data_IF_406087977589
#
_entry.id   IF_406087977589
#
_cell.length_a   1.000
_cell.length_b   1.000
_cell.length_c   1.000
_cell.angle_alpha   90.00
_cell.angle_beta   90.00
_cell.angle_gamma   90.00
#
_symmetry.space_group_name_H-M   'P 1'
#
loop_
_entity.id
_entity.type
_entity.pdbx_description
1 polymer ?
#
# COMPACT_ATOMS: atom_id res chain seq x y z
N UNK A 1 -1.38 -11.04 -3.42
CA UNK A 1 -0.30 -11.57 -4.38
C UNK A 1 0.74 -10.67 -4.66
N UNK A 2 2.07 -11.10 -4.15
CA UNK A 2 3.15 -10.03 -4.36
C UNK A 2 3.76 -10.01 -5.83
N UNK A 3 3.87 -11.45 -6.19
CA UNK A 3 3.89 -11.42 -7.85
C UNK A 3 3.44 -10.89 -8.83
N UNK A 4 1.97 -10.93 -8.60
CA UNK A 4 0.68 -9.96 -9.37
C UNK A 4 1.66 -8.84 -9.16
N UNK A 5 1.49 -8.40 -7.94
CA UNK A 5 2.09 -6.64 -7.18
C UNK A 5 3.29 -6.08 -8.29
N UNK A 6 4.01 -6.68 -8.32
CA UNK A 6 5.22 -6.54 -9.10
C UNK A 6 5.31 -6.67 -10.63
N UNK A 7 4.64 -7.37 -10.93
CA UNK A 7 4.07 -7.85 -12.55
C UNK A 7 3.66 -6.42 -13.05
N UNK A 8 2.55 -6.03 -12.03
CA UNK A 8 1.28 -4.50 -12.49
C UNK A 8 2.64 -3.77 -12.11
N UNK A 9 3.19 -3.64 -11.86
CA UNK A 9 4.34 -2.21 -11.28
C UNK A 9 5.27 -2.20 -12.35
N UNK A 10 5.80 -3.64 -12.68
CA UNK A 10 6.71 -3.52 -14.26
C UNK A 10 5.79 -3.19 -15.78
N UNK A 11 4.34 -3.49 -15.25
CA UNK A 11 3.64 -2.87 -16.99
C UNK A 11 3.57 -1.57 -16.72
N UNK A 12 3.38 -0.65 -15.56
CA UNK A 12 3.19 0.67 -15.65
C UNK A 12 4.78 1.27 -16.79
N UNK A 13 5.69 0.45 -16.66
CA UNK A 13 7.02 0.99 -17.09
C UNK A 13 7.44 0.03 -18.67
N UNK A 14 6.52 -0.75 -18.87
CA UNK A 14 7.02 -1.49 -19.80
C UNK A 14 6.28 -0.19 -21.58
N UNK A 15 7.24 -0.09 -22.57
CA UNK A 15 7.11 0.69 -23.64
C UNK A 15 5.62 -0.07 -24.30
N UNK A 16 5.11 1.16 -24.77
CA UNK A 16 3.54 0.79 -25.57
C UNK A 16 4.33 0.55 -26.56
N UNK A 17 5.07 -0.49 -26.92
CA UNK A 17 5.36 -1.45 -28.34
C UNK A 17 4.41 -1.55 -29.04
N UNK A 18 3.94 -0.96 -30.45
CA UNK A 18 3.38 -2.10 -31.41
C UNK A 18 3.82 -3.32 -31.73
N UNK A 19 3.98 -4.37 -31.47
CA UNK A 19 4.59 -5.66 -31.81
C UNK A 19 5.24 -5.34 -33.24
N UNK A 20 6.35 -5.18 -33.13
CA UNK A 20 6.94 -5.90 -34.76
C UNK A 20 7.04 -6.94 -34.82
N UNK A 21 6.76 -7.34 -36.14
CA UNK A 21 6.26 -9.34 -36.13
C UNK A 21 8.13 -9.65 -36.28
N UNK A 22 9.13 -9.32 -36.41
CA UNK A 22 10.32 -9.60 -36.70
C UNK A 22 11.45 -8.91 -35.66
N UNK A 23 11.56 -9.49 -34.73
CA UNK A 23 12.97 -9.28 -33.37
C UNK A 23 13.21 -10.59 -32.99
N UNK A 24 14.07 -11.30 -33.49
CA UNK A 24 14.20 -12.14 -32.95
C UNK A 24 15.10 -12.43 -31.89
N UNK A 25 14.96 -13.37 -30.47
CA UNK A 25 15.53 -13.30 -29.37
C UNK A 25 16.71 -13.50 -28.78
N UNK A 26 17.31 -12.48 -28.52
CA UNK A 26 18.82 -12.47 -28.43
C UNK A 26 18.44 -13.02 -27.21
N UNK A 27 19.30 -13.96 -26.37
CA UNK A 27 19.81 -14.40 -25.17
C UNK A 27 20.79 -13.59 -24.39
N UNK A 28 20.09 -12.86 -23.45
CA UNK A 28 21.55 -11.25 -23.06
C UNK A 28 21.11 -10.34 -22.25
N UNK A 29 19.58 -9.78 -22.76
CA UNK A 29 19.33 -8.69 -22.30
C UNK A 29 18.27 -8.50 -20.90
N UNK A 30 18.28 -9.79 -20.31
CA UNK A 30 17.10 -9.45 -19.71
C UNK A 30 17.01 -8.73 -18.23
N UNK A 31 18.49 -8.96 -17.80
CA UNK A 31 18.72 -8.00 -16.63
C UNK A 31 18.68 -6.63 -16.89
N UNK A 32 19.04 -5.90 -17.91
CA UNK A 32 19.49 -4.67 -18.29
C UNK A 32 17.74 -4.18 -18.94
N UNK A 33 16.73 -4.76 -19.02
CA UNK A 33 15.49 -4.25 -19.66
C UNK A 33 14.49 -4.48 -18.46
N UNK A 34 14.80 -5.37 -17.57
CA UNK A 34 14.12 -5.33 -16.01
C UNK A 34 14.64 -4.02 -15.46
N UNK A 35 16.10 -3.64 -15.20
CA UNK A 35 15.95 -1.95 -14.51
C UNK A 35 15.88 -1.37 -15.40
N UNK A 36 15.82 -1.24 -16.75
CA UNK A 36 15.11 0.18 -17.51
C UNK A 36 13.83 -0.14 -16.82
N UNK A 37 13.04 -0.59 -17.05
CA UNK A 37 11.48 -1.08 -16.28
C UNK A 37 11.22 -0.78 -15.21
N UNK A 38 11.67 -0.60 -13.91
CA UNK A 38 11.75 -0.56 -12.85
C UNK A 38 12.21 1.23 -12.88
N UNK A 39 13.21 1.90 -13.23
CA UNK A 39 12.92 2.89 -13.50
C UNK A 39 11.22 3.83 -13.76
N UNK A 40 11.49 3.23 -15.03
CA UNK A 40 10.24 3.56 -15.94
C UNK A 40 8.50 3.61 -14.97
N UNK A 41 8.75 2.46 -14.14
CA UNK A 41 7.35 1.95 -13.58
C UNK A 41 7.53 2.66 -12.11
N UNK A 42 8.58 3.61 -11.61
CA UNK A 42 8.56 4.79 -10.74
C UNK A 42 8.47 5.75 -11.50
N UNK A 43 8.85 6.15 -12.52
CA UNK A 43 8.51 7.18 -12.92
C UNK A 43 7.07 7.64 -13.10
N UNK A 44 6.64 6.42 -13.75
CA UNK A 44 5.18 6.41 -13.93
C UNK A 44 4.02 6.99 -12.57
N UNK A 45 4.49 5.92 -11.68
CA UNK A 45 3.89 6.30 -10.42
C UNK A 45 4.07 7.53 -9.74
N UNK A 46 5.24 8.53 -9.94
CA UNK A 46 6.09 9.79 -9.91
C UNK A 46 4.57 10.83 -10.48
N UNK A 47 4.63 10.62 -11.68
CA UNK A 47 4.23 11.23 -12.60
C UNK A 47 2.31 11.45 -12.61
N UNK A 48 2.10 9.88 -11.82
CA UNK A 48 0.65 10.11 -11.38
C UNK A 48 0.22 10.59 -9.99
N UNK A 49 1.45 10.52 -9.28
CA UNK A 49 1.21 11.27 -7.70
C UNK A 49 1.33 12.99 -8.16
N UNK A 50 2.26 13.58 -8.92
CA UNK A 50 2.15 15.17 -9.43
C UNK A 50 0.56 15.62 -9.97
N UNK A 51 0.25 14.68 -10.97
CA UNK A 51 -0.96 14.55 -11.28
C UNK A 51 -1.94 14.79 -10.14
N UNK A 52 -1.90 14.24 -9.54
CA UNK A 52 -3.17 14.32 -8.57
C UNK A 52 -2.42 14.87 -7.16
N UNK A 53 -1.60 15.90 -7.61
CA UNK A 53 -1.21 17.54 -6.31
C UNK A 53 -0.59 16.65 -5.08
N UNK A 54 -0.29 15.61 -5.59
CA UNK A 54 0.31 14.64 -4.16
C UNK A 54 2.05 15.21 -4.40
N UNK A 55 2.73 15.67 -3.67
CA UNK A 55 3.84 15.29 -3.17
C UNK A 55 4.86 14.95 -2.42
N UNK A 56 5.45 13.46 -2.82
CA UNK A 56 6.81 12.91 -1.76
C UNK A 56 7.95 12.69 -1.76
N UNK A 57 8.54 13.75 -1.53
CA UNK A 57 10.23 13.74 -1.85
C UNK A 57 10.81 12.61 -1.55
N UNK A 58 10.36 11.65 -0.03
CA UNK A 58 10.75 11.13 1.08
C UNK A 58 10.67 9.70 -0.12
N UNK A 59 9.52 9.43 -0.67
CA UNK A 59 9.08 8.17 -1.31
C UNK A 59 10.13 7.76 -2.57
N UNK A 60 10.57 6.09 -2.23
CA UNK A 60 11.58 5.25 -2.64
C UNK A 60 10.25 4.22 -3.00
N UNK A 61 10.63 3.86 -4.31
CA UNK A 61 9.92 2.50 -4.95
C UNK A 61 11.27 1.69 -5.16
N UNK A 62 10.92 0.61 -5.23
CA UNK A 62 11.78 -0.87 -5.85
C UNK A 62 11.28 -1.46 -6.37
N UNK A 63 10.02 -2.36 -5.95
CA UNK A 63 9.84 -3.31 -6.78
C UNK A 63 8.15 -3.91 -6.88
N UNK A 64 7.47 -2.85 -6.30
CA UNK A 64 6.04 -3.10 -6.23
C UNK A 64 5.42 -3.63 -5.40
N UNK A 65 6.38 -4.66 -4.88
CA UNK A 65 5.34 -5.72 -4.10
C UNK A 65 5.52 -5.42 -2.70
N UNK A 66 6.22 -4.82 -1.97
CA UNK A 66 6.38 -3.99 -0.45
C UNK A 66 7.26 -4.85 0.33
N UNK A 67 8.18 -5.97 -0.48
CA UNK A 67 8.89 -7.14 0.08
C UNK A 67 10.19 -6.49 -0.18
N UNK A 68 10.49 -5.27 0.51
CA UNK A 68 11.83 -4.40 0.39
C UNK A 68 12.08 -3.26 1.43
N UNK A 69 13.05 -3.75 1.75
CA UNK A 69 13.87 -2.49 2.69
C UNK A 69 14.21 -1.22 2.39
N UNK A 70 14.43 -1.25 1.06
CA UNK A 70 14.86 0.19 0.63
C UNK A 70 13.67 1.22 0.43
N UNK A 71 12.20 0.55 -0.20
CA UNK A 71 11.01 1.16 -0.12
C UNK A 71 10.75 1.84 1.17
N UNK A 72 10.23 3.30 1.02
CA UNK A 72 9.70 4.29 1.98
C UNK A 72 8.97 5.34 1.73
N UNK A 73 7.87 5.44 2.58
CA UNK A 73 6.98 6.21 2.56
C UNK A 73 6.84 6.92 4.09
N UNK A 74 6.34 8.17 4.17
CA UNK A 74 5.99 8.63 5.66
C UNK A 74 4.71 8.31 5.76
N UNK A 75 4.34 7.97 7.58
CA UNK A 75 2.73 7.90 7.24
C UNK A 75 2.21 8.98 7.26
N UNK A 76 2.74 10.39 6.91
CA UNK A 76 1.78 11.36 6.58
C UNK A 76 1.35 11.40 5.04
N UNK A 77 2.49 11.00 4.24
CA UNK A 77 2.32 11.10 2.78
C UNK A 77 1.51 9.72 2.46
N UNK A 78 1.68 8.76 3.16
CA UNK A 78 0.25 7.33 3.22
C UNK A 78 -1.01 7.90 3.70
N UNK A 79 -1.13 8.58 4.36
CA UNK A 79 -2.34 9.49 4.70
C UNK A 79 -2.98 10.32 3.88
N UNK A 80 -2.42 11.30 2.95
CA UNK A 80 -2.59 11.41 1.68
C UNK A 80 -2.79 10.88 1.27
N UNK A 81 -2.12 10.09 0.67
CA UNK A 81 -2.63 9.14 -0.33
C UNK A 81 -3.88 8.52 -0.49
N UNK A 82 -4.27 7.99 0.64
CA UNK A 82 -5.14 7.49 1.03
C UNK A 82 -6.77 8.00 1.37
N UNK A 83 -6.14 9.21 1.60
CA UNK A 83 -7.30 11.15 1.48
C UNK A 83 -7.82 11.11 0.24
N UNK A 84 -6.77 11.18 -0.83
CA UNK A 84 -6.72 11.34 -2.22
C UNK A 84 -7.91 9.95 -2.73
N UNK A 85 -7.57 8.99 -2.97
CA UNK A 85 -8.20 7.36 -2.76
C UNK A 85 -9.38 7.40 -2.40
N UNK A 86 -9.73 7.86 -1.39
CA UNK A 86 -11.27 8.24 -0.67
C UNK A 86 -12.40 8.87 -1.73
N UNK A 87 -11.35 10.12 -2.06
CA UNK A 87 -12.51 10.84 -2.60
C UNK A 87 -12.41 10.04 -4.39
N UNK A 88 -11.45 9.18 -4.61
CA UNK A 88 -11.37 8.79 -6.01
C UNK A 88 -13.19 7.89 -6.39
N UNK A 89 -13.85 7.73 -7.63
CA UNK A 89 -14.48 7.09 -8.05
C UNK A 89 -14.31 5.82 -7.62
N UNK A 90 -13.33 5.14 -7.71
CA UNK A 90 -13.03 4.01 -7.72
C UNK A 90 -12.46 3.18 -5.97
N UNK A 91 -12.85 4.46 -4.70
CA UNK A 91 -12.67 4.25 -3.57
C UNK A 91 -13.67 3.03 -3.01
N UNK A 92 -14.42 2.46 -3.50
CA UNK A 92 -15.47 1.42 -2.61
C UNK A 92 -14.42 0.16 -2.92
N UNK A 93 -14.16 0.09 -4.10
CA UNK A 93 -12.98 -1.12 -4.95
C UNK A 93 -11.94 -1.42 -4.12
N UNK A 94 -10.83 -0.15 -3.81
CA UNK A 94 -10.28 -0.03 -2.91
C UNK A 94 -10.22 -0.66 -1.46
N UNK A 95 -11.13 0.06 -0.89
CA UNK A 95 -11.81 0.03 0.58
C UNK A 95 -12.14 -2.11 0.46
N UNK A 96 -12.52 -2.40 -0.49
CA UNK A 96 -13.03 -3.81 -0.99
C UNK A 96 -12.46 -4.74 -0.95
N UNK A 97 -10.83 -4.32 -1.27
CA UNK A 97 -9.73 -4.90 -1.54
C UNK A 97 -9.02 -4.90 -0.32
N UNK A 98 -9.19 -4.15 0.57
CA UNK A 98 -8.49 -4.32 1.97
C UNK A 98 -9.13 -5.58 3.06
N UNK A 99 -8.39 -6.19 4.01
CA UNK A 99 -8.99 -6.85 5.00
C UNK A 99 -10.02 -6.28 5.79
N UNK A 100 -10.91 -7.11 6.60
CA UNK A 100 -11.85 -6.48 7.07
C UNK A 100 -11.44 -6.70 8.59
N UNK A 101 -11.28 -5.75 9.49
CA UNK A 101 -11.20 -6.54 10.95
C UNK A 101 -12.18 -7.00 11.71
N UNK A 102 -11.56 -7.88 11.94
CA UNK A 102 -12.11 -9.33 12.72
C UNK A 102 -12.67 -10.68 11.77
N UNK A 103 -13.01 -9.86 10.33
CA UNK A 103 -13.06 -11.27 9.71
C UNK A 103 -12.27 -11.71 8.62
N UNK A 104 -11.34 -10.83 7.77
CA UNK A 104 -10.76 -11.86 6.73
C UNK A 104 -9.43 -11.52 6.74
N UNK A 105 -8.72 -11.54 5.71
CA UNK A 105 -6.91 -11.28 5.34
C UNK A 105 -6.02 -11.33 6.96
N UNK A 106 -5.18 -10.02 6.62
CA UNK A 106 -3.77 -10.05 7.85
C UNK A 106 -5.32 -9.62 9.68
N UNK A 107 -6.17 -8.92 9.33
CA UNK A 107 -6.81 -8.67 10.21
C UNK A 107 -7.89 -9.80 10.84
N UNK A 108 -8.02 -10.81 10.28
CA UNK A 108 -9.51 -11.90 10.42
C UNK A 108 -9.64 -12.30 12.30
N UNK A 109 -7.56 -12.01 12.53
CA UNK A 109 -7.36 -12.25 14.12
C UNK A 109 -7.40 -11.44 15.16
N UNK A 110 -7.78 -10.29 14.79
CA UNK A 110 -7.04 -8.79 15.44
C UNK A 110 -8.71 -8.58 15.91
N UNK A 111 -9.05 -7.87 16.82
CA UNK A 111 -10.09 -6.91 17.07
C UNK A 111 -11.59 -7.70 17.14
N UNK A 112 -11.63 -8.89 16.91
CA UNK A 112 -12.57 -9.24 16.79
C UNK A 112 -13.90 -9.59 17.82
N UNK A 113 -13.40 -8.85 19.39
CA UNK A 113 -14.82 -8.40 19.89
C UNK A 113 -14.74 -7.34 20.22
N UNK A 114 -13.88 -6.44 19.51
CA UNK A 114 -14.15 -5.00 19.52
C UNK A 114 -15.44 -4.42 18.18
N UNK A 115 -15.87 -2.82 19.22
CA UNK A 115 -16.84 -2.37 18.06
C UNK A 115 -15.93 -2.20 16.79
N UNK A 116 -14.72 -1.74 16.55
CA UNK A 116 -14.03 -1.95 15.34
C UNK A 116 -14.48 -2.91 14.45
N UNK A 117 -14.62 -3.61 14.88
CA UNK A 117 -14.75 -5.47 13.86
C UNK A 117 -15.96 -5.16 12.80
N UNK A 118 -15.74 -5.59 11.70
CA UNK A 118 -16.95 -5.21 10.37
C UNK A 118 -16.44 -3.72 10.27
N UNK A 119 -15.98 -2.93 10.87
CA UNK A 119 -16.02 -1.35 10.72
C UNK A 119 -14.58 -0.51 10.07
N UNK A 120 -13.94 -1.25 10.17
CA UNK A 120 -12.75 -0.59 9.50
C UNK A 120 -11.94 -1.75 8.75
N UNK A 121 -11.47 -1.25 7.42
CA UNK A 121 -10.29 -1.77 6.15
C UNK A 121 -9.46 -1.74 6.10
N UNK A 122 -8.14 -1.82 6.35
CA UNK A 122 -7.13 -1.80 6.97
C UNK A 122 -5.90 -3.23 6.23
N UNK A 123 -4.95 -2.68 5.67
CA UNK A 123 -3.90 -3.51 5.57
C UNK A 123 -2.55 -3.47 6.11
N UNK A 124 -1.97 -4.32 6.55
CA UNK A 124 -0.58 -4.51 7.50
C UNK A 124 0.17 -4.86 6.70
N UNK A 125 1.19 -4.42 7.90
CA UNK A 125 2.47 -5.00 6.89
C UNK A 125 3.61 -5.55 8.33
N UNK A 126 4.52 -6.52 8.22
CA UNK A 126 4.87 -6.77 9.23
C UNK A 126 6.65 -7.29 8.67
N UNK A 127 7.75 -7.05 8.77
CA UNK A 127 9.15 -7.63 8.37
C UNK A 127 9.85 -7.09 9.92
N UNK A 128 11.09 -7.84 9.89
CA UNK A 128 12.04 -8.03 11.27
C UNK A 128 12.43 -6.05 11.43
N UNK A 129 12.02 -5.70 12.84
CA UNK A 129 12.09 -4.33 13.33
C UNK A 129 10.95 -3.39 12.80
N UNK A 130 9.73 -4.07 11.44
CA UNK A 130 8.72 -3.14 11.13
C UNK A 130 7.16 -3.97 11.48
N UNK A 131 6.27 -2.84 11.91
CA UNK A 131 5.23 -3.44 12.01
C UNK A 131 4.47 -1.90 11.51
N UNK A 132 3.24 -2.07 10.49
CA UNK A 132 2.48 -1.55 10.53
C UNK A 132 0.98 -1.52 10.27
N UNK A 133 -0.05 -0.40 10.09
CA UNK A 133 -1.13 -0.67 9.68
C UNK A 133 -1.50 0.47 8.99
N UNK A 134 -2.65 0.45 7.99
CA UNK A 134 -2.86 1.68 7.34
C UNK A 134 -4.17 1.10 6.61
N UNK A 135 -5.05 2.46 6.48
CA UNK A 135 -6.72 2.22 5.31
C UNK A 135 -7.28 2.98 6.07
N UNK A 136 -8.46 2.62 6.49
CA UNK A 136 -10.07 3.05 6.82
C UNK A 136 -10.51 2.69 8.07
N UNK A 137 -11.22 3.97 8.90
CA UNK A 137 -11.89 2.86 10.10
C UNK A 137 -13.07 3.77 9.79
N UNK A 138 -14.34 3.72 10.35
CA UNK A 138 -15.45 4.10 9.94
C UNK A 138 -16.09 4.22 11.81
N UNK A 139 -16.13 5.39 12.52
CA UNK A 139 -16.45 5.74 13.45
C UNK A 139 -17.86 5.57 13.90
N UNK A 140 -18.19 5.49 15.30
CA UNK A 140 -19.35 5.19 15.64
C UNK A 140 -20.67 6.27 15.12
N UNK A 141 -20.19 7.60 15.00
CA UNK A 141 -20.74 8.48 14.53
C UNK A 141 -21.02 8.45 12.40
N UNK A 142 -20.55 7.51 12.21
CA UNK A 142 -20.59 7.74 10.92
C UNK A 142 -19.47 8.13 9.83
N UNK A 143 -19.19 8.67 10.22
CA UNK A 143 -17.55 9.15 9.91
C UNK A 143 -16.88 8.26 9.31
N UNK A 144 -15.41 8.42 8.09
CA UNK A 144 -14.98 7.83 7.54
C UNK A 144 -13.49 8.71 8.26
N UNK A 145 -12.76 7.71 8.70
CA UNK A 145 -11.32 8.58 8.90
C UNK A 145 -10.15 7.52 8.22
N UNK A 146 -9.27 8.47 7.69
CA UNK A 146 -7.92 7.46 7.24
C UNK A 146 -7.07 7.31 8.70
N UNK A 147 -6.58 5.75 9.08
CA UNK A 147 -5.52 5.88 10.01
C UNK A 147 -4.12 4.91 9.21
N UNK A 148 -3.32 5.62 9.66
CA UNK A 148 -1.96 5.14 9.12
C UNK A 148 -0.73 5.11 10.82
N UNK A 149 -0.40 3.99 10.90
CA UNK A 149 0.58 3.87 12.21
C UNK A 149 1.73 2.90 11.85
N UNK A 150 2.95 3.52 11.64
CA UNK A 150 4.02 2.54 11.36
C UNK A 150 5.24 2.57 12.37
N UNK A 151 5.67 1.48 12.62
CA UNK A 151 6.45 1.35 13.64
C UNK A 151 7.65 0.43 13.23
N UNK A 152 8.66 1.71 13.23
CA UNK A 152 9.80 1.35 12.99
C UNK A 152 11.10 0.80 14.05
N UNK A 153 10.99 -0.27 14.86
CA UNK A 153 12.28 -0.71 15.60
C UNK A 153 12.38 -1.61 16.26
N UNK A 154 13.42 -2.38 17.24
CA UNK A 154 13.46 -3.12 17.32
C UNK A 154 12.58 -4.68 17.78
N UNK A 155 11.86 -4.18 18.62
CA UNK A 155 10.64 -3.93 19.32
C UNK A 155 9.18 -4.56 18.54
N UNK A 156 9.15 -3.86 17.35
CA UNK A 156 8.03 -3.63 16.78
C UNK A 156 7.20 -4.29 17.07
N UNK A 157 7.31 -5.44 16.75
CA UNK A 157 6.12 -6.74 17.14
C UNK A 157 5.47 -6.31 18.36
N UNK A 158 5.66 -5.93 19.38
CA UNK A 158 4.91 -5.06 20.58
C UNK A 158 4.25 -4.51 20.71
N UNK A 159 4.43 -3.34 19.49
CA UNK A 159 3.66 -2.39 18.79
C UNK A 159 2.11 -2.38 18.68
N UNK A 160 1.55 -3.73 18.73
CA UNK A 160 0.44 -4.33 18.13
C UNK A 160 -0.63 -3.72 18.90
N UNK A 161 -0.68 -3.90 20.15
CA UNK A 161 -1.27 -3.45 20.98
C UNK A 161 -1.98 -2.41 20.84
N UNK A 162 -0.66 -1.40 20.54
CA UNK A 162 -1.12 0.07 20.62
C UNK A 162 -1.91 0.34 18.94
N UNK A 163 -1.29 0.21 18.12
CA UNK A 163 -2.15 0.25 16.65
C UNK A 163 -3.47 -0.34 17.49
N UNK A 164 -4.04 -1.49 17.87
CA UNK A 164 -5.32 -1.98 18.23
C UNK A 164 -6.02 -1.28 19.07
N UNK A 165 -5.31 -0.48 20.11
CA UNK A 165 -5.98 0.95 20.93
C UNK A 165 -6.43 1.77 20.31
N UNK A 166 -5.44 2.36 19.17
CA UNK A 166 -5.71 3.53 17.86
C UNK A 166 -6.86 2.98 17.35
N UNK A 167 -7.15 2.21 16.46
CA UNK A 167 -8.01 1.63 15.66
C UNK A 167 -9.02 1.63 16.46
N UNK A 168 -9.46 1.47 18.05
CA UNK A 168 -10.70 1.34 18.70
C UNK A 168 -11.09 2.84 19.44
N UNK A 169 -10.11 3.80 19.62
CA UNK A 169 -10.20 4.74 19.63
C UNK A 169 -10.48 5.63 18.79
N UNK A 170 -10.36 5.56 17.49
CA UNK A 170 -10.64 6.10 15.96
C UNK A 170 -12.43 5.89 15.78
N UNK A 171 -12.51 4.55 16.38
CA UNK A 171 -14.23 3.69 15.90
C UNK A 171 -14.51 4.38 17.04
N UNK A 172 -14.60 4.50 18.13
CA UNK A 172 -15.53 4.94 19.19
C UNK A 172 -15.52 6.42 18.93
N UNK A 173 -15.05 7.63 17.78
CA UNK A 173 -15.23 9.01 17.87
C UNK A 173 -16.88 9.42 16.76
#
# INVERSE_FOLDING_TARGET
>A
NNVMARQLFLTLGAPISTPSPLAGEGWGEGAQKTSTNLARSTQAVRDWLQKQQLNFPELVLENGAGLSRAERISPHSMALLLQNAANHPLSAELQASLPIVGVDGSMKKRLKESAAANHAHLKTGTLEGVKTVAGYVRSRNGKEWVVVFFINHANAKRGQAAQDALIDWVQGR
#
